data_IF_612024668562
#
_entry.id   IF_612024668562
#
_cell.length_a   1.000
_cell.length_b   1.000
_cell.length_c   1.000
_cell.angle_alpha   90.00
_cell.angle_beta   90.00
_cell.angle_gamma   90.00
#
_symmetry.space_group_name_H-M   'P 1'
#
loop_
_entity.id
_entity.type
_entity.pdbx_description
1 polymer ?
#
# COMPACT_ATOMS: atom_id res chain seq x y z
N UNK A 1 -18.34 15.90 15.60
CA UNK A 1 -17.82 14.84 14.71
C UNK A 1 -19.29 14.25 14.97
N UNK A 2 -19.88 13.81 13.82
CA UNK A 2 -21.19 13.21 13.73
C UNK A 2 -21.02 11.90 14.30
N UNK A 3 -22.37 10.89 14.57
CA UNK A 3 -22.35 9.62 14.99
C UNK A 3 -21.52 9.01 13.92
N UNK A 4 -21.90 8.80 12.90
CA UNK A 4 -21.51 8.14 11.66
C UNK A 4 -20.13 8.00 11.48
N UNK A 5 -19.79 9.35 11.57
CA UNK A 5 -17.93 9.57 11.39
C UNK A 5 -17.49 8.72 12.65
N UNK A 6 -17.83 8.95 13.79
CA UNK A 6 -17.47 8.22 15.02
C UNK A 6 -17.56 6.24 14.66
N UNK A 7 -18.72 6.16 14.21
CA UNK A 7 -18.95 4.95 13.96
C UNK A 7 -17.91 4.22 12.78
N UNK A 8 -17.73 5.14 11.72
CA UNK A 8 -16.86 4.68 10.84
C UNK A 8 -15.52 4.59 11.50
N UNK A 9 -14.71 5.57 12.68
CA UNK A 9 -13.62 5.39 13.25
C UNK A 9 -13.75 3.99 14.18
N UNK A 10 -14.52 3.85 14.43
CA UNK A 10 -14.94 2.52 15.43
C UNK A 10 -14.62 1.07 14.45
N UNK A 11 -15.83 1.14 13.45
CA UNK A 11 -15.19 -0.20 12.76
C UNK A 11 -13.68 0.16 11.56
N UNK A 12 -13.18 1.34 11.64
CA UNK A 12 -11.65 0.59 11.74
C UNK A 12 -11.06 0.23 12.56
N UNK A 13 -11.20 0.10 14.02
CA UNK A 13 -10.45 -0.26 14.80
C UNK A 13 -10.15 -1.46 14.90
N UNK A 14 -9.17 -1.93 13.90
CA UNK A 14 -8.78 -3.71 13.65
C UNK A 14 -8.45 -4.57 14.77
N UNK A 15 -7.53 -3.05 15.39
CA UNK A 15 -6.11 -3.91 16.23
C UNK A 15 -6.80 -3.87 17.75
N UNK A 16 -7.40 -3.00 18.15
CA UNK A 16 -7.75 -2.97 19.58
C UNK A 16 -9.63 -2.50 19.35
N UNK A 17 -10.10 -3.50 19.26
CA UNK A 17 -11.75 -3.49 18.69
C UNK A 17 -12.69 -2.91 20.23
N UNK A 18 -13.41 -2.16 20.24
CA UNK A 18 -13.93 -1.41 21.74
C UNK A 18 -15.25 -2.40 21.45
N UNK A 19 -15.69 -3.65 21.37
CA UNK A 19 -16.87 -4.47 21.30
C UNK A 19 -17.71 -3.46 22.05
N UNK A 20 -18.07 -3.51 23.19
CA UNK A 20 -19.35 -2.73 23.76
C UNK A 20 -19.53 -1.38 23.47
N UNK A 21 -19.00 -0.87 22.79
CA UNK A 21 -19.09 0.67 22.47
C UNK A 21 -19.24 0.67 21.05
N UNK A 22 -19.06 -0.71 20.19
CA UNK A 22 -19.26 -0.38 18.61
C UNK A 22 -21.16 -1.17 19.12
N UNK A 23 -21.39 -1.75 20.06
CA UNK A 23 -22.46 -2.76 20.00
C UNK A 23 -23.44 -1.52 20.70
N UNK A 24 -22.98 -0.50 21.37
CA UNK A 24 -24.06 1.12 21.90
C UNK A 24 -24.46 1.79 20.60
N UNK A 25 -23.45 2.14 19.92
CA UNK A 25 -23.27 3.03 18.45
C UNK A 25 -24.81 2.30 17.57
N UNK A 26 -24.49 0.71 16.84
CA UNK A 26 -25.30 0.07 16.19
C UNK A 26 -26.80 0.02 16.56
N UNK A 27 -26.92 0.30 17.86
CA UNK A 27 -28.19 0.21 19.28
C UNK A 27 -28.93 1.74 18.96
N UNK A 28 -28.02 2.61 18.35
CA UNK A 28 -28.58 4.03 18.09
C UNK A 28 -28.94 4.00 16.62
N UNK A 29 -29.80 4.97 16.50
CA UNK A 29 -30.35 5.11 14.88
C UNK A 29 -29.25 6.08 14.22
N UNK A 30 -28.40 5.62 13.08
CA UNK A 30 -27.41 6.11 12.23
C UNK A 30 -27.73 5.88 10.74
N UNK A 31 -27.64 6.48 9.69
CA UNK A 31 -27.11 6.30 8.37
C UNK A 31 -26.73 5.52 7.77
N UNK A 32 -27.05 4.28 7.38
CA UNK A 32 -26.28 3.24 7.28
C UNK A 32 -25.56 3.35 5.86
N UNK A 33 -26.33 3.95 4.64
CA UNK A 33 -25.64 4.72 3.23
C UNK A 33 -24.39 5.23 3.53
N UNK A 34 -24.63 6.40 3.88
CA UNK A 34 -23.79 7.38 4.68
C UNK A 34 -22.20 6.74 4.90
N UNK A 35 -22.30 5.98 6.52
CA UNK A 35 -21.53 5.04 6.48
C UNK A 35 -21.05 4.16 5.98
N UNK A 36 -21.58 3.63 5.12
CA UNK A 36 -21.41 2.75 3.91
C UNK A 36 -20.51 3.25 2.84
N UNK A 37 -21.16 4.07 2.40
CA UNK A 37 -19.82 5.20 1.33
C UNK A 37 -19.05 5.57 2.02
N UNK A 38 -18.63 5.99 3.12
CA UNK A 38 -17.79 6.23 3.91
C UNK A 38 -16.62 5.29 3.61
N UNK A 39 -16.93 4.00 4.29
CA UNK A 39 -16.24 2.93 4.35
C UNK A 39 -15.54 2.38 3.11
N UNK A 40 -16.44 3.03 2.24
CA UNK A 40 -15.57 1.96 0.93
C UNK A 40 -14.85 3.09 0.39
N UNK A 41 -15.22 4.65 0.16
CA UNK A 41 -14.49 5.70 -0.34
C UNK A 41 -13.30 5.88 0.36
N UNK A 42 -12.82 5.45 1.73
CA UNK A 42 -11.87 5.66 2.56
C UNK A 42 -10.82 3.96 2.50
N UNK A 43 -11.66 2.97 1.32
CA UNK A 43 -11.02 1.28 1.42
C UNK A 43 -11.24 0.72 2.52
N UNK A 44 -12.11 1.19 3.60
CA UNK A 44 -12.01 0.60 4.87
C UNK A 44 -13.32 -0.47 5.20
N UNK A 45 -13.79 -1.25 3.57
CA UNK A 45 -14.91 -2.14 3.85
C UNK A 45 -14.40 -3.06 4.58
N UNK A 46 -13.57 -3.70 4.24
CA UNK A 46 -12.79 -5.25 4.23
C UNK A 46 -12.19 -5.21 5.81
N UNK A 47 -11.63 -4.25 6.49
CA UNK A 47 -11.37 -4.12 8.15
C UNK A 47 -12.96 -3.72 8.56
N UNK A 48 -13.87 -2.99 8.08
CA UNK A 48 -14.96 -2.62 9.26
C UNK A 48 -15.99 -4.55 9.26
N UNK A 49 -15.88 -5.41 8.08
CA UNK A 49 -16.53 -6.47 7.99
C UNK A 49 -15.56 -7.51 9.36
N UNK A 50 -13.98 -7.47 8.84
CA UNK A 50 -13.34 -8.00 9.95
C UNK A 50 -13.63 -7.66 11.27
N UNK A 51 -13.66 -6.41 11.74
CA UNK A 51 -14.36 -5.81 13.32
C UNK A 51 -15.54 -6.34 13.71
N UNK A 52 -16.64 -6.36 12.79
CA UNK A 52 -17.72 -6.58 13.05
C UNK A 52 -17.75 -8.57 13.21
N UNK A 53 -16.81 -8.95 12.95
CA UNK A 53 -16.65 -10.48 12.85
C UNK A 53 -15.95 -10.98 14.05
N UNK A 54 -15.13 -10.11 14.45
CA UNK A 54 -14.36 -10.76 15.98
C UNK A 54 -14.96 -10.18 17.01
N UNK A 55 -15.79 -9.27 16.34
CA UNK A 55 -16.73 -8.70 17.67
C UNK A 55 -17.87 -9.04 17.95
N UNK A 56 -18.50 -10.14 17.03
CA UNK A 56 -19.75 -10.89 16.91
C UNK A 56 -20.70 -10.27 17.08
N UNK A 57 -20.58 -9.26 15.94
CA UNK A 57 -21.73 -7.77 15.81
C UNK A 57 -22.32 -7.51 13.91
N UNK A 58 -21.91 -8.77 13.79
CA UNK A 58 -22.81 -9.28 11.83
C UNK A 58 -24.41 -9.23 11.96
N UNK A 59 -24.43 -9.90 12.94
CA UNK A 59 -26.09 -9.28 13.29
C UNK A 59 -26.63 -8.28 13.71
N UNK A 60 -26.24 -7.52 14.00
CA UNK A 60 -26.40 -6.47 14.87
C UNK A 60 -26.64 -4.88 13.16
N UNK A 61 -25.92 -5.37 12.22
CA UNK A 61 -26.27 -4.27 11.37
C UNK A 61 -27.22 -4.91 10.14
N UNK A 62 -27.81 -4.12 8.98
CA UNK A 62 -28.54 -4.22 8.28
C UNK A 62 -27.84 -5.61 6.96
N UNK A 63 -28.77 -6.34 6.48
CA UNK A 63 -28.43 -7.03 5.51
C UNK A 63 -27.57 -6.53 4.43
N UNK A 64 -28.46 -5.47 3.64
CA UNK A 64 -27.59 -5.08 2.72
C UNK A 64 -26.24 -4.46 3.08
N UNK A 65 -26.06 -3.36 4.28
CA UNK A 65 -24.59 -3.18 4.31
C UNK A 65 -23.42 -4.21 5.18
N UNK A 66 -24.47 -5.55 5.56
CA UNK A 66 -23.30 -6.46 5.84
C UNK A 66 -22.89 -7.04 4.69
N UNK A 67 -23.57 -7.41 3.94
CA UNK A 67 -23.47 -8.50 2.15
C UNK A 67 -22.16 -7.47 1.59
N UNK A 68 -22.54 -5.84 1.37
CA UNK A 68 -21.56 -4.99 0.97
C UNK A 68 -20.27 -5.03 1.69
N UNK A 69 -20.22 -4.97 2.98
CA UNK A 69 -18.73 -5.43 3.42
C UNK A 69 -17.95 -6.19 3.75
N UNK A 70 -19.16 -7.53 3.54
CA UNK A 70 -18.79 -8.96 3.03
C UNK A 70 -17.91 -9.33 1.69
N UNK A 71 -18.65 -8.78 0.77
CA UNK A 71 -18.30 -8.48 -0.62
C UNK A 71 -16.77 -7.69 -0.37
N UNK A 72 -16.22 -6.87 0.02
CA UNK A 72 -14.78 -6.25 0.08
C UNK A 72 -14.42 -7.17 0.74
N UNK A 73 -14.28 -7.94 1.61
CA UNK A 73 -13.66 -8.56 2.48
C UNK A 73 -13.15 -9.48 1.52
N UNK A 74 -14.22 -10.46 1.18
CA UNK A 74 -13.75 -11.44 0.11
C UNK A 74 -13.28 -11.26 -1.28
N UNK A 75 -13.75 -10.35 -1.60
CA UNK A 75 -12.46 -9.49 -2.73
C UNK A 75 -11.40 -9.17 -2.12
N UNK A 76 -11.35 -8.70 -0.98
CA UNK A 76 -9.61 -7.93 -0.44
C UNK A 76 -8.99 -9.47 -0.60
N UNK A 77 -9.70 -10.48 -0.08
CA UNK A 77 -8.69 -11.37 0.79
C UNK A 77 -8.32 -12.11 -0.82
N UNK A 78 -9.31 -12.70 -1.73
CA UNK A 78 -8.59 -13.26 -3.24
C UNK A 78 -7.54 -12.06 -4.08
N UNK A 79 -7.84 -11.02 -3.65
CA UNK A 79 -6.27 -9.83 -4.03
C UNK A 79 -5.34 -9.66 -3.76
N UNK A 80 -5.17 -10.53 -2.12
CA UNK A 80 -3.94 -10.47 -1.36
C UNK A 80 -3.42 -11.86 -1.64
N UNK A 81 -4.35 -13.06 -1.86
CA UNK A 81 -3.41 -13.95 -2.15
C UNK A 81 -2.51 -14.05 -3.58
N UNK A 82 -3.37 -13.18 -4.36
CA UNK A 82 -2.67 -13.22 -6.07
C UNK A 82 -1.43 -11.98 -5.87
N UNK A 83 -2.05 -11.05 -5.06
CA UNK A 83 -0.50 -10.20 -4.74
C UNK A 83 0.34 -10.98 -4.52
N UNK A 84 0.44 -11.77 -3.46
CA UNK A 84 1.49 -12.27 -2.47
C UNK A 84 2.25 -13.16 -3.58
N UNK A 85 1.35 -13.55 -4.65
CA UNK A 85 1.76 -14.41 -5.73
C UNK A 85 2.77 -13.30 -6.21
N UNK A 86 2.45 -12.89 -7.09
CA UNK A 86 2.80 -11.50 -7.65
C UNK A 86 4.56 -11.37 -6.82
N UNK A 87 4.62 -11.06 -5.65
CA UNK A 87 5.32 -10.86 -4.99
C UNK A 87 6.75 -12.19 -5.00
N UNK A 88 6.26 -13.57 -4.74
CA UNK A 88 7.20 -14.23 -4.86
C UNK A 88 7.47 -14.88 -6.29
N UNK A 89 7.04 -14.14 -7.43
CA UNK A 89 7.42 -14.12 -8.76
C UNK A 89 8.46 -13.42 -8.55
N UNK A 90 8.66 -11.82 -7.99
CA UNK A 90 9.49 -11.14 -8.34
C UNK A 90 10.49 -11.06 -7.53
N UNK A 91 10.64 -11.89 -6.10
CA UNK A 91 11.42 -12.47 -5.63
C UNK A 91 12.15 -13.17 -6.24
N UNK A 92 12.00 -13.95 -6.52
CA UNK A 92 12.68 -14.50 -7.80
C UNK A 92 13.57 -14.38 -8.82
N UNK A 93 12.75 -13.34 -9.50
CA UNK A 93 13.46 -12.19 -10.47
C UNK A 93 14.89 -11.40 -9.67
N UNK A 94 14.52 -10.97 -7.95
CA UNK A 94 14.99 -9.97 -7.76
C UNK A 94 16.45 -10.86 -6.87
N UNK A 95 16.34 -12.05 -6.55
CA UNK A 95 17.15 -13.05 -6.05
C UNK A 95 18.84 -12.44 -6.43
N UNK A 96 18.67 -12.84 -7.92
CA UNK A 96 20.30 -12.16 -8.74
C UNK A 96 20.31 -11.10 -8.44
N UNK A 97 20.30 -9.93 -8.54
CA UNK A 97 20.54 -8.43 -8.58
C UNK A 97 21.57 -8.11 -7.77
N UNK A 98 22.64 -7.34 -8.22
CA UNK A 98 23.77 -7.05 -7.70
C UNK A 98 23.82 -5.74 -6.70
N UNK A 99 22.82 -5.42 -6.66
CA UNK A 99 22.37 -3.56 -6.15
C UNK A 99 21.09 -4.16 -5.21
N UNK A 100 21.29 -2.79 -3.85
CA UNK A 100 20.65 -2.85 -3.02
C UNK A 100 19.06 -2.07 -3.70
N UNK A 101 18.12 -2.36 -3.23
CA UNK A 101 16.79 -2.47 -3.26
C UNK A 101 16.01 -2.51 -2.08
N UNK A 102 15.16 -2.16 -1.91
CA UNK A 102 13.81 -1.95 -1.03
C UNK A 102 12.16 -1.89 -1.86
N UNK A 103 11.55 -3.04 -1.48
CA UNK A 103 10.34 -3.25 -1.60
C UNK A 103 9.23 -1.94 -0.75
N UNK A 104 8.55 -1.06 -0.99
CA UNK A 104 7.45 -0.32 -0.58
C UNK A 104 6.28 -0.54 -0.01
N UNK A 105 5.20 0.11 0.57
CA UNK A 105 4.17 0.69 0.48
C UNK A 105 3.51 -0.82 0.99
N UNK A 106 2.40 -1.24 0.09
CA UNK A 106 1.52 -2.54 0.01
C UNK A 106 2.58 -3.83 0.03
N UNK A 107 3.87 -3.86 -0.75
CA UNK A 107 4.51 -4.83 -0.67
C UNK A 107 4.70 -5.50 1.22
N UNK A 108 5.01 -4.91 2.09
CA UNK A 108 5.52 -4.53 3.20
C UNK A 108 3.82 -4.96 3.98
N UNK A 109 2.79 -3.73 3.71
CA UNK A 109 1.89 -3.87 4.34
C UNK A 109 0.58 -5.49 4.13
N UNK A 110 0.95 -5.72 3.17
CA UNK A 110 0.09 -6.93 2.93
C UNK A 110 0.98 -8.23 3.67
N UNK A 111 1.83 -8.35 4.53
CA UNK A 111 1.71 -8.94 5.25
C UNK A 111 2.22 -8.61 7.08
N UNK A 112 1.93 -7.32 7.68
CA UNK A 112 1.51 -6.86 8.26
C UNK A 112 0.16 -6.79 8.77
N UNK A 113 -0.40 -6.56 8.29
CA UNK A 113 -2.26 -6.74 8.45
C UNK A 113 -2.74 -8.66 8.30
N UNK A 114 -3.76 -8.58 8.86
CA UNK A 114 -4.60 -10.02 8.62
C UNK A 114 -4.78 -10.27 6.85
N UNK A 115 -4.71 -11.38 6.45
CA UNK A 115 -5.59 -11.14 5.20
C UNK A 115 -6.20 -11.11 4.57
N UNK A 116 -6.32 -10.36 2.93
CA UNK A 116 -7.48 -9.11 2.83
C UNK A 116 -7.70 -7.95 3.45
N UNK A 117 -7.12 -7.34 4.25
CA UNK A 117 -7.64 -6.44 5.13
C UNK A 117 -6.77 -5.41 4.52
N UNK A 118 -5.72 -5.21 4.02
CA UNK A 118 -4.84 -4.26 2.75
C UNK A 118 -4.60 -4.84 2.04
N UNK A 119 -4.81 -4.15 0.63
CA UNK A 119 -4.65 -4.94 -0.65
C UNK A 119 -4.01 -4.11 -1.51
N UNK A 120 -2.76 -3.92 -2.33
CA UNK A 120 -1.88 -3.45 -2.89
C UNK A 120 -2.49 -4.01 -4.67
N UNK A 121 -2.45 -3.35 -6.17
CA UNK A 121 -2.35 -3.27 -6.96
C UNK A 121 -0.85 -3.63 -7.44
N UNK A 122 -0.10 -2.97 -7.40
CA UNK A 122 0.96 -2.72 -7.86
C UNK A 122 2.23 -2.44 -6.67
N UNK A 123 3.42 -3.45 -7.07
CA UNK A 123 4.83 -3.69 -6.17
C UNK A 123 5.61 -2.35 -6.54
N UNK A 124 6.10 -1.19 -5.76
CA UNK A 124 6.92 -0.40 -5.18
C UNK A 124 8.22 -1.00 -5.51
N UNK A 125 8.84 -0.63 -5.96
CA UNK A 125 10.59 -0.96 -5.80
C UNK A 125 11.66 0.61 -5.42
N UNK A 126 12.30 0.42 -4.62
CA UNK A 126 12.79 1.70 -4.31
C UNK A 126 14.63 0.87 -4.88
N UNK A 127 15.28 1.97 -5.84
CA UNK A 127 16.45 1.68 -6.10
C UNK A 127 17.02 2.66 -6.20
N UNK A 128 18.77 2.67 -6.84
CA UNK A 128 19.53 3.75 -7.33
C UNK A 128 18.84 4.19 -8.72
N UNK A 129 19.44 5.42 -8.78
CA UNK A 129 19.17 5.82 -10.12
C UNK A 129 19.73 4.76 -11.33
N UNK A 130 21.05 4.46 -11.09
CA UNK A 130 22.33 4.41 -11.72
C UNK A 130 22.12 2.83 -12.34
N UNK A 131 21.33 1.66 -11.27
CA UNK A 131 20.33 1.09 -11.09
C UNK A 131 19.23 0.26 -12.11
N UNK A 132 18.94 1.74 -12.33
CA UNK A 132 17.59 1.14 -13.22
C UNK A 132 17.92 0.65 -14.62
N UNK A 133 18.38 0.58 -15.24
CA UNK A 133 18.86 -0.21 -16.86
C UNK A 133 18.72 -1.76 -16.31
N UNK A 134 19.29 -1.72 -15.34
CA UNK A 134 19.34 -3.43 -15.32
C UNK A 134 18.42 -3.59 -14.52
N UNK A 135 17.66 -3.39 -13.64
CA UNK A 135 16.35 -4.27 -13.25
C UNK A 135 15.52 -3.58 -14.63
N UNK A 136 15.30 -2.89 -15.44
CA UNK A 136 14.38 -2.84 -16.63
C UNK A 136 14.50 -3.65 -17.42
N UNK A 137 15.86 -3.66 -17.45
CA UNK A 137 16.17 -5.34 -18.87
C UNK A 137 15.43 -6.54 -18.04
N UNK A 138 15.67 -6.85 -16.71
CA UNK A 138 15.52 -8.21 -15.95
C UNK A 138 13.43 -8.25 -16.00
N UNK A 139 12.74 -7.26 -15.82
CA UNK A 139 11.43 -7.09 -15.63
C UNK A 139 11.10 -7.19 -17.21
N UNK A 140 11.75 -6.67 -18.64
CA UNK A 140 11.38 -6.53 -19.85
C UNK A 140 11.46 -8.41 -20.37
N UNK A 141 12.57 -9.15 -19.87
CA UNK A 141 13.35 -10.50 -19.94
C UNK A 141 11.65 -11.55 -19.31
N UNK A 142 11.17 -10.79 -18.03
CA UNK A 142 10.49 -11.07 -17.19
C UNK A 142 8.96 -11.32 -17.83
N UNK A 143 9.00 -10.96 -19.15
CA UNK A 143 7.85 -10.43 -19.65
C UNK A 143 6.86 -8.97 -19.42
N UNK A 144 7.09 -7.90 -18.72
CA UNK A 144 6.74 -6.67 -18.70
C UNK A 144 7.33 -6.03 -19.81
N UNK A 145 6.42 -5.24 -20.09
CA UNK A 145 6.49 -4.09 -20.61
C UNK A 145 5.71 -2.37 -19.93
N UNK A 146 6.77 -1.42 -20.55
CA UNK A 146 6.43 -0.32 -19.74
C UNK A 146 5.65 0.43 -20.36
N UNK A 147 4.32 0.98 -19.59
CA UNK A 147 3.04 1.29 -19.96
C UNK A 147 2.27 1.16 -19.50
N UNK A 148 0.86 1.75 -19.66
CA UNK A 148 -0.72 2.02 -19.21
C UNK A 148 -1.83 1.00 -18.92
N UNK A 149 -2.19 0.79 -18.25
CA UNK A 149 -3.55 0.29 -18.52
C UNK A 149 -4.70 1.34 -18.45
N UNK A 150 -5.22 0.86 -19.94
CA UNK A 150 -6.54 1.87 -19.69
C UNK A 150 -7.62 1.06 -20.44
N UNK A 151 -8.81 0.96 -19.82
CA UNK A 151 -10.39 0.20 -20.14
C UNK A 151 -9.55 -1.36 -20.01
N UNK A 152 -9.21 -1.50 -19.43
CA UNK A 152 -8.70 -3.11 -19.20
C UNK A 152 -7.37 -3.37 -20.27
N UNK A 153 -7.00 -2.36 -21.16
CA UNK A 153 -5.78 -2.94 -21.90
C UNK A 153 -4.40 -2.21 -21.47
N UNK A 154 -3.35 -3.07 -21.96
CA UNK A 154 -2.63 -2.70 -21.78
C UNK A 154 -1.35 -1.85 -23.36
N UNK A 155 -1.10 -0.37 -22.87
CA UNK A 155 -0.58 0.41 -23.84
C UNK A 155 0.99 0.66 -23.35
N UNK A 156 1.61 -0.02 -24.54
CA UNK A 156 3.50 0.58 -24.28
C UNK A 156 3.44 1.97 -24.49
N UNK A 157 3.85 2.09 -23.46
CA UNK A 157 4.28 3.58 -23.33
C UNK A 157 5.41 3.88 -24.46
N UNK A 158 5.26 5.43 -25.07
CA UNK A 158 6.51 5.77 -26.39
C UNK A 158 7.46 6.37 -25.40
N UNK A 159 9.12 6.20 -26.17
CA UNK A 159 10.65 6.83 -26.03
C UNK A 159 9.96 7.66 -25.12
N UNK A 160 9.51 8.78 -25.46
CA UNK A 160 9.14 10.30 -24.94
C UNK A 160 8.99 10.41 -23.57
N UNK A 161 7.90 9.60 -23.05
CA UNK A 161 6.93 9.33 -22.14
C UNK A 161 7.97 8.76 -21.16
N UNK A 162 8.88 7.36 -21.36
CA UNK A 162 9.63 6.96 -20.39
C UNK A 162 11.00 8.02 -20.53
N UNK A 163 11.44 8.82 -20.95
CA UNK A 163 12.88 9.52 -20.80
C UNK A 163 11.85 11.04 -20.24
N UNK A 164 10.84 11.43 -20.17
CA UNK A 164 9.71 12.19 -19.14
C UNK A 164 9.91 12.16 -17.80
N UNK A 165 9.77 10.53 -17.80
CA UNK A 165 9.22 10.04 -16.34
C UNK A 165 11.00 10.21 -15.65
N UNK A 166 11.62 9.44 -16.30
CA UNK A 166 13.34 9.34 -15.98
C UNK A 166 13.82 10.87 -15.69
N UNK A 167 13.44 12.24 -16.45
CA UNK A 167 14.31 12.97 -16.36
C UNK A 167 13.32 13.96 -15.22
N UNK A 168 11.81 13.90 -14.85
CA UNK A 168 11.06 14.89 -14.22
C UNK A 168 10.24 13.88 -13.49
N UNK A 169 10.20 12.92 -13.40
CA UNK A 169 9.64 12.19 -12.24
C UNK A 169 10.22 11.22 -11.24
N UNK A 170 10.14 11.52 -9.91
CA UNK A 170 11.13 10.47 -9.07
C UNK A 170 10.72 9.03 -9.27
N UNK A 171 10.06 8.67 -10.57
CA UNK A 171 9.70 6.77 -10.64
C UNK A 171 9.81 6.99 -12.33
N UNK A 172 9.85 5.96 -12.86
CA UNK A 172 9.69 5.33 -13.97
C UNK A 172 8.13 5.07 -14.87
N UNK A 173 8.03 5.19 -15.78
CA UNK A 173 6.41 4.66 -16.14
C UNK A 173 6.54 3.14 -15.69
N UNK A 174 5.73 2.97 -15.30
CA UNK A 174 5.01 1.61 -14.81
C UNK A 174 5.54 0.47 -15.70
N UNK A 175 5.99 -0.76 -14.94
CA UNK A 175 6.31 -1.83 -15.51
C UNK A 175 4.99 -2.80 -15.43
N UNK A 176 4.16 -3.27 -16.44
CA UNK A 176 3.10 -3.92 -16.57
C UNK A 176 3.34 -5.32 -17.22
N UNK A 177 2.58 -6.32 -16.60
CA UNK A 177 2.71 -7.51 -17.53
C UNK A 177 1.25 -7.77 -17.31
N UNK A 178 0.11 -8.89 -18.63
CA UNK A 178 -0.98 -8.96 -18.05
C UNK A 178 -0.68 -10.71 -17.28
N UNK A 179 -1.41 -10.61 -16.49
CA UNK A 179 -2.26 -11.70 -15.84
C UNK A 179 -3.63 -12.65 -16.46
N UNK A 180 -3.57 -13.63 -16.10
CA UNK A 180 -4.74 -14.58 -16.14
C UNK A 180 -5.48 -14.90 -15.09
N UNK A 181 -5.18 -14.19 -13.71
CA UNK A 181 -6.13 -13.86 -12.78
C UNK A 181 -7.21 -13.52 -12.64
N UNK A 182 -7.91 -14.20 -11.32
CA UNK A 182 -9.42 -13.34 -11.76
C UNK A 182 -9.60 -11.72 -10.79
N UNK A 183 -8.88 -11.26 -10.22
CA UNK A 183 -9.17 -10.27 -9.17
C UNK A 183 -7.65 -8.96 -9.64
N UNK A 184 -6.99 -9.57 -10.04
CA UNK A 184 -5.28 -9.05 -10.78
C UNK A 184 -4.88 -9.37 -12.10
N UNK A 185 -6.09 -8.51 -12.94
CA UNK A 185 -5.69 -8.92 -14.69
C UNK A 185 -4.48 -8.38 -15.16
N UNK A 186 -3.52 -7.48 -14.29
CA UNK A 186 -2.37 -7.05 -14.66
C UNK A 186 -1.19 -7.23 -13.61
N UNK A 187 0.00 -7.59 -13.21
CA UNK A 187 0.83 -7.09 -12.81
C UNK A 187 1.58 -6.00 -12.64
N UNK A 188 1.57 -4.79 -12.15
CA UNK A 188 2.49 -3.64 -12.24
C UNK A 188 3.34 -3.33 -10.89
N UNK A 189 4.58 -2.69 -11.74
CA UNK A 189 5.81 -2.45 -10.87
C UNK A 189 6.15 -1.49 -11.40
N UNK A 190 5.95 -0.51 -10.23
CA UNK A 190 6.67 1.04 -9.94
C UNK A 190 7.85 0.91 -9.23
N UNK A 191 9.20 1.50 -10.47
CA UNK A 191 10.57 1.71 -10.33
C UNK A 191 10.50 3.15 -9.16
N UNK A 192 10.54 3.36 -8.45
CA UNK A 192 10.78 4.50 -7.21
C UNK A 192 12.48 5.07 -7.45
N UNK A 193 13.30 5.59 -7.52
CA UNK A 193 14.45 6.51 -7.26
C UNK A 193 14.45 7.82 -6.93
N UNK A 194 13.69 8.34 -6.33
CA UNK A 194 13.88 9.61 -5.27
C UNK A 194 12.00 9.51 -4.68
N UNK A 195 12.33 10.10 -3.54
CA UNK A 195 11.32 10.30 -2.78
C UNK A 195 10.57 11.44 -3.22
N UNK A 196 11.41 12.49 -3.69
CA UNK A 196 10.29 13.86 -4.16
C UNK A 196 9.59 13.57 -5.54
N UNK A 197 8.53 14.34 -5.82
CA UNK A 197 8.06 14.34 -6.85
C UNK A 197 9.17 14.76 -8.24
N UNK A 198 9.55 15.52 -7.76
CA UNK A 198 10.77 15.66 -9.54
C UNK A 198 12.19 14.55 -8.94
N UNK A 199 12.32 14.18 -10.05
CA UNK A 199 14.01 13.66 -10.12
C UNK A 199 14.97 14.54 -9.71
N UNK A 200 15.87 14.08 -8.84
CA UNK A 200 17.08 14.92 -8.26
C UNK A 200 18.35 13.86 -9.07
N UNK A 201 19.06 14.83 -9.67
CA UNK A 201 20.52 14.08 -10.23
C UNK A 201 20.76 13.02 -8.94
N UNK A 202 21.16 13.26 -7.96
CA UNK A 202 21.66 12.34 -7.28
C UNK A 202 20.52 12.84 -5.63
N UNK A 203 19.46 11.57 -5.42
CA UNK A 203 18.99 11.34 -3.59
C UNK A 203 19.73 10.75 -2.80
N UNK A 204 20.72 11.79 -2.15
CA UNK A 204 21.11 11.12 -0.79
C UNK A 204 20.24 10.31 0.62
N UNK A 205 18.99 10.87 0.13
CA UNK A 205 18.01 10.14 1.04
C UNK A 205 17.83 8.73 0.56
N UNK A 206 17.67 8.69 -0.77
CA UNK A 206 17.24 7.18 -1.02
C UNK A 206 19.07 6.45 -1.53
N UNK A 207 20.16 6.69 -0.89
CA UNK A 207 21.33 6.22 -0.45
C UNK A 207 21.21 5.68 0.36
N UNK A 208 20.81 6.68 1.66
CA UNK A 208 20.55 6.60 3.49
C UNK A 208 19.65 5.47 3.60
N UNK A 209 18.22 5.50 2.71
CA UNK A 209 17.58 4.36 2.73
C UNK A 209 17.84 2.49 2.43
N UNK A 210 18.36 3.24 1.41
CA UNK A 210 19.65 1.64 0.66
C UNK A 210 19.89 1.23 1.68
N UNK A 211 21.35 1.60 2.71
CA UNK A 211 21.82 1.40 3.33
C UNK A 211 21.22 -0.03 4.71
N UNK A 212 20.55 0.33 4.99
CA UNK A 212 19.29 0.03 5.86
C UNK A 212 18.37 -0.99 5.93
N UNK A 213 18.94 -1.66 5.10
CA UNK A 213 17.63 -2.60 4.51
C UNK A 213 17.27 -3.94 5.07
N UNK A 214 16.42 -4.74 5.39
CA UNK A 214 15.86 -5.83 5.88
C UNK A 214 15.09 -7.05 5.09
N UNK A 215 15.83 -8.00 4.79
CA UNK A 215 14.91 -9.02 4.69
C UNK A 215 13.46 -9.46 5.22
N UNK A 216 12.88 -9.46 4.19
CA UNK A 216 11.00 -10.51 4.29
C UNK A 216 11.23 -10.86 3.63
N UNK A 217 10.67 -12.43 4.48
CA UNK A 217 10.15 -13.27 4.20
C UNK A 217 8.60 -13.26 3.04
N UNK A 218 8.69 -13.61 2.20
CA UNK A 218 7.41 -13.78 1.65
C UNK A 218 6.77 -15.17 0.66
N UNK A 219 7.69 -15.96 0.89
CA UNK A 219 7.01 -17.89 0.76
C UNK A 219 7.68 -18.66 0.71
N UNK A 220 8.10 -19.05 1.92
CA UNK A 220 9.16 -20.39 1.94
C UNK A 220 10.27 -19.73 1.97
N UNK A 221 11.02 -20.14 1.22
CA UNK A 221 12.64 -19.56 1.33
C UNK A 221 12.82 -18.20 0.29
N UNK A 222 11.86 -17.82 0.06
CA UNK A 222 11.94 -16.53 -0.80
C UNK A 222 12.28 -14.89 0.14
N UNK A 223 13.03 -14.21 -0.25
CA UNK A 223 13.00 -13.09 0.06
C UNK A 223 13.17 -11.99 -0.55
N UNK A 224 12.14 -10.69 -0.13
CA UNK A 224 12.45 -9.51 -0.66
C UNK A 224 12.94 -8.61 0.80
N UNK A 225 14.03 -7.91 0.08
CA UNK A 225 14.56 -6.53 0.69
C UNK A 225 13.45 -5.70 1.05
N UNK A 226 13.58 -4.90 2.17
CA UNK A 226 12.15 -3.46 2.66
C UNK A 226 13.45 -2.79 3.57
N UNK A 227 12.75 -1.82 4.10
CA UNK A 227 13.15 -0.58 4.65
C UNK A 227 13.08 -0.80 6.24
N UNK A 228 14.16 -0.69 7.03
CA UNK A 228 14.00 -0.75 7.98
C UNK A 228 12.49 -0.47 8.84
N UNK A 229 12.32 -0.36 9.85
CA UNK A 229 11.55 -0.22 10.91
C UNK A 229 11.01 1.66 11.05
N UNK A 230 11.95 2.19 11.42
CA UNK A 230 12.22 3.77 11.10
C UNK A 230 11.70 4.46 9.63
N UNK A 231 12.97 3.54 8.64
CA UNK A 231 12.91 4.18 7.16
C UNK A 231 11.62 4.10 6.65
N UNK A 232 10.98 2.68 6.91
CA UNK A 232 9.09 2.95 6.15
C UNK A 232 8.47 3.20 6.79
N UNK A 233 8.46 3.96 8.15
CA UNK A 233 7.31 4.41 8.93
C UNK A 233 7.31 6.11 7.95
N UNK A 234 9.20 6.29 8.80
CA UNK A 234 9.39 8.07 7.64
C UNK A 234 8.86 7.78 6.30
N UNK A 235 9.47 6.79 5.23
CA UNK A 235 8.60 6.60 3.98
C UNK A 235 6.72 6.92 3.66
N UNK A 236 6.56 6.32 4.43
CA UNK A 236 5.08 6.40 4.42
C UNK A 236 4.57 7.69 4.72
N UNK A 237 4.76 8.22 5.89
CA UNK A 237 4.84 10.06 6.19
C UNK A 237 5.29 10.64 5.20
N UNK A 238 6.82 10.82 4.03
CA UNK A 238 6.84 11.77 3.12
C UNK A 238 5.57 11.14 1.61
N UNK A 239 5.25 9.76 1.77
CA UNK A 239 4.18 9.64 0.91
C UNK A 239 3.23 10.15 0.83
N UNK A 240 2.54 10.11 2.17
CA UNK A 240 1.09 10.85 2.28
C UNK A 240 1.59 12.57 2.72
N UNK A 241 2.16 12.77 3.08
CA UNK A 241 2.24 14.19 2.91
C UNK A 241 2.68 14.67 0.88
N UNK A 242 3.31 14.07 0.34
CA UNK A 242 3.19 14.35 -0.81
C UNK A 242 1.82 13.74 -1.54
N UNK A 243 1.00 13.12 -1.27
CA UNK A 243 -0.40 12.98 -1.67
C UNK A 243 -1.50 14.00 -1.31
N UNK A 244 -1.24 14.41 -0.21
CA UNK A 244 -2.26 15.32 1.00
C UNK A 244 -1.79 16.61 -0.05
N UNK A 245 -0.70 16.95 -0.71
CA UNK A 245 -0.28 18.23 -1.26
C UNK A 245 -0.10 18.51 -2.58
N UNK A 246 -0.06 17.38 -3.64
CA UNK A 246 0.04 17.44 -4.35
C UNK A 246 -1.39 17.49 -5.17
N UNK A 247 -1.15 18.63 -5.96
CA UNK A 247 -2.99 18.84 -6.66
C UNK A 247 -3.34 17.95 -7.42
N UNK A 248 -3.16 17.33 -8.53
CA UNK A 248 -3.57 15.98 -9.02
C UNK A 248 -4.74 15.17 -8.24
N UNK A 249 -3.47 14.49 -7.18
CA UNK A 249 -4.43 13.66 -6.17
C UNK A 249 -5.35 14.23 -5.21
N UNK A 250 -5.18 15.61 -5.03
CA UNK A 250 -6.00 16.24 -4.05
C UNK A 250 -7.50 16.31 -5.04
N UNK A 251 -7.53 16.42 -6.13
CA UNK A 251 -8.24 16.76 -7.18
C UNK A 251 -9.18 15.26 -7.08
N UNK A 252 -8.47 14.22 -7.59
CA UNK A 252 -8.80 13.05 -7.65
C UNK A 252 -9.63 12.43 -6.51
N UNK A 253 -9.44 13.52 -4.93
CA UNK A 253 -9.90 12.47 -3.68
C UNK A 253 -9.13 11.19 -3.85
N UNK A 254 -7.92 11.54 -4.02
CA UNK A 254 -6.66 10.25 -3.09
C UNK A 254 -5.99 10.65 -2.14
N UNK A 255 -6.14 11.64 -1.44
CA UNK A 255 -5.26 12.56 -0.98
C UNK A 255 -4.96 11.61 0.84
N UNK A 256 -6.09 12.52 1.32
CA UNK A 256 -6.04 12.24 3.05
C UNK A 256 -7.08 10.43 3.18
N UNK A 257 -7.03 9.58 2.48
CA UNK A 257 -7.62 8.14 2.67
C UNK A 257 -7.73 7.57 3.92
N UNK A 258 -8.24 7.31 4.63
CA UNK A 258 -8.30 6.46 5.64
C UNK A 258 -7.07 5.55 6.20
N UNK A 259 -7.65 4.50 4.92
CA UNK A 259 -6.51 3.30 5.31
C UNK A 259 -5.22 3.83 5.20
N UNK A 260 -4.79 5.17 4.95
CA UNK A 260 -3.00 5.20 5.22
C UNK A 260 -3.01 5.92 6.41
N UNK A 261 -3.34 6.15 6.72
CA UNK A 261 -3.84 6.43 8.61
C UNK A 261 -3.39 4.65 9.47
N UNK A 262 -4.67 3.86 8.65
CA UNK A 262 -4.63 3.09 9.39
C UNK A 262 -3.35 2.09 9.50
N UNK A 263 -2.44 2.59 8.03
CA UNK A 263 -1.03 1.99 7.58
C UNK A 263 0.05 2.78 8.48
N UNK A 264 -0.02 3.75 8.85
CA UNK A 264 0.61 4.57 9.99
C UNK A 264 0.87 3.85 11.21
N UNK A 265 -0.93 4.29 11.81
CA UNK A 265 -1.18 3.60 13.07
C UNK A 265 -0.30 1.93 13.28
N UNK A 266 -0.99 1.28 12.50
CA UNK A 266 -0.27 -0.21 12.87
C UNK A 266 0.83 -0.55 12.63
N UNK A 267 2.02 0.80 12.57
CA UNK A 267 3.61 0.84 12.69
C UNK A 267 4.10 1.35 14.22
N UNK A 268 2.89 2.06 14.46
CA UNK A 268 2.79 3.17 15.26
C UNK A 268 2.80 2.16 17.15
N UNK A 269 1.02 0.72 16.54
CA UNK A 269 1.26 0.37 17.77
C UNK A 269 1.78 -1.03 18.39
N UNK A 270 2.52 -1.20 16.93
CA UNK A 270 3.82 -2.76 17.36
C UNK A 270 4.85 -2.40 18.49
N UNK A 271 5.33 -0.90 18.58
CA UNK A 271 6.51 -0.46 19.54
C UNK A 271 5.74 0.67 20.23
N UNK A 272 5.89 0.36 21.67
CA UNK A 272 5.59 1.52 22.47
C UNK A 272 6.07 2.66 22.20
N UNK A 273 5.61 3.53 22.38
CA UNK A 273 5.47 5.04 21.98
C UNK A 273 6.77 5.92 22.21
N UNK A 274 7.62 5.81 22.75
CA UNK A 274 8.49 6.22 23.62
C UNK A 274 10.22 5.81 22.86
N UNK A 275 10.00 4.73 22.73
CA UNK A 275 11.41 3.97 21.83
C UNK A 275 11.31 4.17 20.42
N UNK A 276 10.23 4.38 19.72
CA UNK A 276 10.49 4.74 18.04
C UNK A 276 10.51 5.80 17.76
N UNK A 277 9.94 6.88 18.67
CA UNK A 277 10.10 8.27 18.85
C UNK A 277 11.97 8.92 18.95
N UNK A 278 12.15 8.17 19.89
CA UNK A 278 14.12 8.43 20.12
C UNK A 278 14.27 7.58 18.64
N UNK A 279 14.49 6.37 18.32
CA UNK A 279 14.78 6.63 17.05
C UNK A 279 15.20 7.22 15.70
N UNK A 280 13.00 7.80 15.68
CA UNK A 280 13.28 8.64 14.53
C UNK A 280 13.55 9.87 14.73
N UNK A 281 13.74 10.42 15.95
CA UNK A 281 14.09 11.62 16.00
C UNK A 281 15.73 11.51 15.91
N UNK A 282 16.31 10.45 16.07
CA UNK A 282 18.02 10.41 15.66
C UNK A 282 17.79 9.93 14.17
N UNK A 283 16.94 9.35 13.65
CA UNK A 283 17.20 8.80 12.20
C UNK A 283 17.06 10.11 10.97
N UNK A 284 15.47 11.02 11.56
CA UNK A 284 15.59 12.56 10.94
C UNK A 284 16.62 13.68 11.00
N UNK A 285 18.12 13.53 11.65
CA UNK A 285 18.71 14.36 12.18
C UNK A 285 20.34 13.65 11.73
N UNK A 286 20.37 12.69 11.29
CA UNK A 286 21.24 11.74 10.70
C UNK A 286 21.03 11.89 9.02
#
# INVERSE_FOLDING_TARGET
MTNENRLVLELCRFRHPQKERLREMLSTPYDAAMVLGQLMYHRMGAIAFYVLTICGLTGKVNREFRNALRSAYDSGRRQTIEFRRMMSETADLLERVDFPYAVLKGARLAYEYPEGLRTSNDLDILIRQRDIDDLSMRLKEAGYIQGYIRDGRLFPATRSEILDSRLNRGETVPFVRQNDQDTMKHCEIDINFSLDFKAKQSSRSVELLLEDIRPMNVDGDRLLMTLSQEDFLLHLCAHLYKEAVVYPWVLMGRDLALYKFCDLYLLLDKEGDASLAGRLAHRIHT
#
